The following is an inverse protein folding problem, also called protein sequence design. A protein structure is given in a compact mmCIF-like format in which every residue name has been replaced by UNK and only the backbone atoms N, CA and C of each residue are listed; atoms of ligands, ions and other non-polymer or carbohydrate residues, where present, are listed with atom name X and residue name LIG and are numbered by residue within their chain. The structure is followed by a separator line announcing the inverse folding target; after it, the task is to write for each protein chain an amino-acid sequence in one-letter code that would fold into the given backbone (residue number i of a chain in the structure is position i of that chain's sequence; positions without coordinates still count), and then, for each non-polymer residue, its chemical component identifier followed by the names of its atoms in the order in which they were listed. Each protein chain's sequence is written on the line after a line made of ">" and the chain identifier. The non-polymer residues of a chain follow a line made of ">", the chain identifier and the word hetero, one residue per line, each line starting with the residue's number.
data_IF_678087015934
#
_entry.id   IF_678087015934
#
_cell.length_a   1.000
_cell.length_b   1.000
_cell.length_c   1.000
_cell.angle_alpha   90.00
_cell.angle_beta   90.00
_cell.angle_gamma   90.00
#
_symmetry.space_group_name_H-M   'P 1'
#
loop_
_entity.id
_entity.type
_entity.pdbx_description
1 polymer ?
#
# COMPACT_ATOMS: atom_id res chain seq x y z
N UNK A 1 19.28 -25.51 28.87
CA UNK A 1 18.56 -26.88 28.91
C UNK A 1 17.54 -27.25 27.97
N UNK A 2 18.23 -27.72 26.64
CA UNK A 2 17.15 -28.19 25.58
C UNK A 2 16.38 -29.09 25.67
N UNK A 3 14.94 -28.91 25.88
CA UNK A 3 14.35 -30.05 25.90
C UNK A 3 13.71 -30.07 24.50
N UNK A 4 14.33 -31.69 24.07
CA UNK A 4 13.66 -31.94 23.03
C UNK A 4 11.89 -32.23 23.04
N UNK A 5 11.41 -31.37 21.99
CA UNK A 5 9.42 -32.21 21.59
C UNK A 5 9.64 -33.53 21.19
N UNK A 6 8.79 -34.24 22.03
CA UNK A 6 8.61 -35.53 21.15
C UNK A 6 7.38 -35.23 21.10
N UNK A 7 7.17 -35.61 19.78
CA UNK A 7 5.67 -35.75 18.74
C UNK A 7 5.46 -36.41 19.11
N UNK A 8 3.96 -37.46 19.14
CA UNK A 8 3.12 -38.34 19.57
C UNK A 8 2.05 -38.12 18.15
N UNK A 9 2.03 -39.38 17.54
CA UNK A 9 0.81 -39.51 16.48
C UNK A 9 -0.41 -39.67 16.89
N UNK A 10 -1.01 -38.45 17.07
CA UNK A 10 -2.57 -37.96 17.16
C UNK A 10 -3.41 -37.94 16.67
N UNK A 11 -4.39 -38.35 16.40
CA UNK A 11 -5.94 -37.93 15.32
C UNK A 11 -5.83 -36.54 15.22
N UNK A 12 -5.63 -35.87 13.82
CA UNK A 12 -5.95 -34.64 13.72
C UNK A 12 -7.39 -34.88 13.43
N UNK A 13 -8.37 -34.09 13.62
CA UNK A 13 -9.48 -33.27 13.37
C UNK A 13 -9.33 -32.26 12.00
N UNK A 14 -8.92 -32.33 10.80
CA UNK A 14 -8.58 -31.45 9.38
C UNK A 14 -9.65 -31.88 8.53
N UNK A 15 -9.92 -30.15 8.45
CA UNK A 15 -10.81 -29.92 7.49
C UNK A 15 -10.06 -29.36 6.05
N UNK A 16 -10.58 -30.48 4.72
CA UNK A 16 -10.14 -30.09 3.49
C UNK A 16 -10.57 -28.92 3.06
N UNK A 17 -9.66 -27.77 2.59
CA UNK A 17 -10.04 -26.68 2.04
C UNK A 17 -9.34 -27.06 0.83
N UNK A 18 -10.17 -26.35 -0.37
CA UNK A 18 -9.62 -26.37 -1.78
C UNK A 18 -8.26 -25.03 -1.83
N UNK A 19 -7.42 -25.30 -2.44
CA UNK A 19 -6.38 -24.09 -2.93
C UNK A 19 -6.86 -23.04 -3.29
N UNK A 20 -7.15 -22.26 -1.99
CA UNK A 20 -7.48 -20.66 -2.23
C UNK A 20 -6.23 -19.75 -2.66
N UNK A 21 -4.83 -19.99 -1.99
CA UNK A 21 -4.06 -19.47 -2.99
C UNK A 21 -3.96 -19.16 -3.95
N UNK A 22 -3.41 -17.42 -4.25
CA UNK A 22 -3.12 -17.24 -6.29
C UNK A 22 -2.05 -17.81 -6.25
N UNK A 23 -1.66 -18.61 -7.72
CA UNK A 23 -0.20 -18.59 -7.92
C UNK A 23 0.66 -17.45 -7.18
N UNK A 24 2.09 -17.82 -7.32
CA UNK A 24 3.08 -17.15 -6.65
C UNK A 24 2.81 -16.09 -7.56
N UNK A 25 3.12 -15.79 -8.85
CA UNK A 25 3.15 -14.92 -10.02
C UNK A 25 1.84 -13.85 -9.69
N UNK A 26 0.23 -14.28 -9.02
CA UNK A 26 -0.70 -13.42 -9.20
C UNK A 26 -0.54 -12.73 -7.62
N UNK A 27 0.16 -13.40 -6.44
CA UNK A 27 0.52 -12.66 -5.01
C UNK A 27 1.42 -11.62 -5.34
N UNK A 28 2.10 -11.41 -6.57
CA UNK A 28 3.06 -10.58 -6.91
C UNK A 28 2.36 -9.47 -7.42
N UNK A 29 1.58 -8.05 -6.77
CA UNK A 29 0.63 -7.38 -6.95
C UNK A 29 2.07 -6.24 -7.58
N UNK A 30 1.99 -6.31 -9.12
CA UNK A 30 3.15 -5.38 -9.88
C UNK A 30 2.28 -3.96 -10.00
N UNK A 31 2.28 -3.00 -9.21
CA UNK A 31 1.60 -1.92 -9.55
C UNK A 31 2.73 -1.37 -10.97
N UNK A 32 2.08 -1.03 -11.83
CA UNK A 32 2.92 -0.09 -13.22
C UNK A 32 3.19 1.21 -12.61
N UNK A 33 4.79 0.95 -12.76
CA UNK A 33 5.45 2.06 -12.31
C UNK A 33 5.92 2.97 -13.78
N UNK A 34 5.63 4.39 -13.85
CA UNK A 34 5.92 5.11 -14.69
C UNK A 34 7.17 5.70 -14.27
N UNK A 35 8.34 5.54 -15.15
CA UNK A 35 9.51 6.77 -14.26
C UNK A 35 9.10 7.97 -15.12
N UNK A 36 9.42 9.14 -14.00
CA UNK A 36 9.46 10.63 -14.33
C UNK A 36 10.53 11.06 -14.32
N UNK A 37 11.14 11.52 -15.20
CA UNK A 37 12.31 12.82 -14.69
C UNK A 37 11.48 13.94 -13.64
N UNK A 38 11.86 14.32 -12.75
CA UNK A 38 11.40 15.72 -12.27
C UNK A 38 12.41 16.39 -11.63
N UNK A 39 12.37 17.57 -11.59
CA UNK A 39 13.36 18.86 -10.45
C UNK A 39 12.61 18.98 -9.18
N UNK A 40 13.38 18.54 -8.19
CA UNK A 40 12.78 18.86 -6.81
C UNK A 40 13.84 19.78 -6.49
N UNK A 41 13.52 20.91 -5.25
CA UNK A 41 14.34 21.79 -4.25
C UNK A 41 15.39 20.71 -3.56
N UNK A 42 16.57 21.65 -3.51
CA UNK A 42 17.52 20.91 -3.15
C UNK A 42 16.88 20.93 -0.90
N UNK A 43 15.88 21.47 -0.74
CA UNK A 43 15.48 21.56 0.56
C UNK A 43 14.61 20.03 1.05
N UNK A 44 13.89 20.21 0.28
CA UNK A 44 13.12 18.93 -0.09
C UNK A 44 13.73 17.67 -0.28
N UNK A 45 14.76 17.54 -1.03
CA UNK A 45 14.97 16.26 -1.10
C UNK A 45 15.71 15.97 0.41
N UNK A 46 16.46 16.73 1.17
CA UNK A 46 17.49 16.56 2.44
C UNK A 46 16.27 16.27 3.20
N UNK A 47 14.86 16.66 3.50
CA UNK A 47 13.83 16.21 4.23
C UNK A 47 13.85 15.17 4.12
N UNK A 48 13.44 14.52 3.23
CA UNK A 48 12.79 13.33 2.48
C UNK A 48 14.21 12.14 3.35
N UNK A 49 15.36 12.53 3.13
CA UNK A 49 16.56 11.71 2.80
C UNK A 49 16.64 11.26 4.68
N UNK A 50 16.49 12.71 5.61
CA UNK A 50 16.39 12.59 6.83
C UNK A 50 15.59 12.13 7.61
N UNK A 51 14.38 12.06 7.22
CA UNK A 51 12.86 11.02 7.18
C UNK A 51 13.12 9.72 7.17
N UNK A 52 13.71 9.20 6.02
CA UNK A 52 13.89 8.44 5.61
C UNK A 52 14.88 7.39 6.06
N UNK A 53 16.21 8.11 6.58
CA UNK A 53 16.88 7.60 7.62
C UNK A 53 16.75 7.37 8.89
N UNK A 54 15.62 7.65 9.27
CA UNK A 54 14.71 7.88 10.69
C UNK A 54 14.21 6.08 10.73
N UNK A 55 13.44 6.06 9.59
CA UNK A 55 12.10 5.26 9.23
C UNK A 55 12.61 3.62 8.58
N UNK A 56 14.22 4.01 8.22
CA UNK A 56 14.63 2.57 7.68
C UNK A 56 13.85 2.60 6.11
N UNK A 57 14.09 3.80 5.56
CA UNK A 57 13.10 3.46 4.57
C UNK A 57 13.81 4.36 3.03
N UNK A 58 13.27 4.05 2.11
CA UNK A 58 14.14 4.19 1.11
C UNK A 58 13.35 5.72 0.86
N UNK A 59 13.62 6.89 0.18
CA UNK A 59 13.34 8.64 0.55
C UNK A 59 12.26 8.45 -1.15
N UNK A 60 12.91 7.77 -1.93
CA UNK A 60 11.52 7.38 -2.95
C UNK A 60 10.60 6.69 -3.11
N UNK A 61 10.38 6.21 -1.73
CA UNK A 61 8.92 5.37 -1.75
C UNK A 61 8.12 6.59 -0.88
N UNK A 62 8.76 7.69 0.19
CA UNK A 62 8.22 8.18 0.65
C UNK A 62 7.59 9.57 0.10
N UNK A 63 8.53 10.11 -1.10
CA UNK A 63 8.03 11.05 -2.30
C UNK A 63 6.74 10.53 -3.15
N UNK A 64 6.51 9.06 -3.21
CA UNK A 64 5.81 8.43 -4.61
C UNK A 64 4.57 8.44 -3.40
N UNK A 65 4.69 8.15 -2.51
CA UNK A 65 3.65 7.94 -1.36
C UNK A 65 2.77 9.49 -1.09
N UNK A 66 3.83 10.24 -1.15
CA UNK A 66 3.19 11.59 -1.27
C UNK A 66 2.45 12.27 -2.26
N UNK A 67 3.12 11.68 -3.46
CA UNK A 67 1.67 12.25 -4.60
C UNK A 67 0.69 11.26 -4.72
N UNK A 68 0.84 9.97 -4.52
CA UNK A 68 -0.05 9.27 -4.36
C UNK A 68 -1.61 9.80 -3.29
N UNK A 69 -0.51 9.93 -2.26
CA UNK A 69 -1.65 10.68 -1.78
C UNK A 69 -2.10 12.53 -1.83
N UNK A 70 -1.66 13.06 -2.59
CA UNK A 70 -1.99 14.03 -3.32
C UNK A 70 -3.16 14.01 -4.06
N UNK A 71 -2.47 12.82 -5.41
CA UNK A 71 -3.77 12.99 -6.06
C UNK A 71 -4.90 12.36 -5.45
N UNK A 72 -5.00 11.49 -4.72
CA UNK A 72 -6.30 10.66 -4.07
C UNK A 72 -6.76 11.83 -3.13
N UNK A 73 -6.56 13.07 -2.65
CA UNK A 73 -7.40 13.76 -2.50
C UNK A 73 -8.26 15.02 -3.65
N UNK A 74 -7.07 15.39 -4.42
CA UNK A 74 -8.01 15.60 -5.63
C UNK A 74 -8.70 15.14 -6.26
N UNK A 75 -8.51 13.35 -6.67
CA UNK A 75 -9.02 12.93 -7.19
C UNK A 75 -10.71 12.41 -6.88
N UNK A 76 -11.12 13.00 -6.18
CA UNK A 76 -12.38 12.76 -5.44
C UNK A 76 -13.42 13.21 -6.09
N UNK A 77 -14.35 12.39 -7.34
CA UNK A 77 -15.39 13.24 -8.46
C UNK A 77 -15.78 14.38 -7.25
N UNK A 78 -16.76 15.00 -7.69
CA UNK A 78 -17.50 15.90 -6.93
C UNK A 78 -18.75 15.48 -6.47
N UNK A 79 -18.45 16.04 -5.28
CA UNK A 79 -19.96 14.95 -4.54
C UNK A 79 -21.16 15.17 -5.49
N UNK A 80 -21.97 14.26 -6.09
CA UNK A 80 -23.57 14.48 -6.75
C UNK A 80 -24.70 15.46 -6.07
N UNK A 81 -23.99 15.74 -4.36
CA UNK A 81 -24.93 16.41 -3.50
C UNK A 81 -24.81 17.84 -3.72
N UNK A 82 -25.43 17.88 -4.63
CA UNK A 82 -25.72 19.47 -5.47
C UNK A 82 -26.53 20.06 -6.58
N UNK A 83 -27.43 19.06 -6.87
CA UNK A 83 -28.75 19.54 -7.39
C UNK A 83 -29.88 20.08 -6.93
N UNK A 84 -29.44 21.44 -6.55
CA UNK A 84 -30.47 21.82 -5.70
C UNK A 84 -31.62 22.40 -6.77
N UNK A 85 -32.58 21.62 -6.82
CA UNK A 85 -33.72 22.15 -7.82
C UNK A 85 -33.44 23.39 -7.29
N UNK A 86 -34.44 24.05 -8.86
CA UNK A 86 -34.91 25.56 -8.60
C UNK A 86 -36.11 25.81 -7.66
N UNK A 87 -36.26 26.74 -7.45
CA UNK A 87 -37.57 26.39 -6.20
C UNK A 87 -38.91 27.25 -7.46
N UNK A 88 -39.97 26.40 -7.45
CA UNK A 88 -40.72 26.64 -7.99
C UNK A 88 -42.09 27.38 -8.16
N UNK A 89 -41.88 28.25 -9.07
CA UNK A 89 -43.16 29.51 -8.76
C UNK A 89 -44.05 29.17 -8.29
#
# INVERSE_FOLDING_TARGET
>A
MNARIKYTDEPIEARVIADFLPPPDQLIFREETVKVTLTLSKKSVDFFKSEAAKNHSQYQRMLRALIDHYVASYDVPPSPSSKRLPPKR
#
